data_IF_473667289915
#
_entry.id   IF_473667289915
#
_cell.length_a   1.000
_cell.length_b   1.000
_cell.length_c   1.000
_cell.angle_alpha   90.00
_cell.angle_beta   90.00
_cell.angle_gamma   90.00
#
_symmetry.space_group_name_H-M   'P 1'
#
loop_
_entity.id
_entity.type
_entity.pdbx_description
1 polymer ?
#
# COMPACT_ATOMS: atom_id res chain seq x y z
N UNK A 1 5.51 13.56 15.70
CA UNK A 1 5.21 13.40 14.26
C UNK A 1 4.59 12.19 13.95
N UNK A 2 3.25 13.35 13.06
CA UNK A 2 2.31 12.46 12.43
C UNK A 2 2.94 11.35 11.36
N UNK A 3 1.97 10.15 11.10
CA UNK A 3 2.47 9.09 9.77
C UNK A 3 2.37 9.87 8.44
N UNK A 4 3.41 10.10 7.21
CA UNK A 4 2.99 10.29 6.07
C UNK A 4 1.53 9.41 5.65
N UNK A 5 0.98 10.19 4.99
CA UNK A 5 -0.24 9.39 4.46
C UNK A 5 -0.23 9.90 2.88
N UNK A 6 -0.08 7.98 2.51
CA UNK A 6 0.07 7.97 0.67
C UNK A 6 -0.76 7.06 -0.26
N UNK A 7 -0.64 7.53 -1.25
CA UNK A 7 -1.46 6.19 -1.91
C UNK A 7 -0.65 5.67 -2.60
N UNK A 8 -1.19 4.40 -2.93
CA UNK A 8 0.13 3.18 -3.64
C UNK A 8 -0.56 3.64 -5.05
N UNK A 9 -0.02 3.70 -6.20
CA UNK A 9 -0.59 3.26 -7.51
C UNK A 9 0.62 2.30 -7.93
N UNK A 10 -0.17 1.09 -9.03
CA UNK A 10 0.45 0.19 -9.28
C UNK A 10 0.89 -0.94 -8.62
N UNK A 11 0.25 -1.05 -7.15
CA UNK A 11 0.17 -1.94 -6.00
C UNK A 11 0.79 -3.35 -5.74
N UNK A 12 0.75 -3.78 -7.11
CA UNK A 12 0.64 -5.37 -7.20
C UNK A 12 0.39 -5.88 -5.70
N UNK A 13 0.69 -6.86 -5.39
CA UNK A 13 0.36 -7.28 -4.33
C UNK A 13 0.62 -7.00 -2.94
N UNK A 14 0.93 -5.88 -3.00
CA UNK A 14 1.17 -4.84 -1.64
C UNK A 14 1.93 -4.69 -1.21
N UNK A 15 3.65 -5.35 -1.37
CA UNK A 15 4.93 -5.87 -0.82
C UNK A 15 5.75 -4.54 -0.52
N UNK A 16 5.44 -3.50 -1.57
CA UNK A 16 6.39 -2.26 -0.95
C UNK A 16 5.10 -1.25 0.12
N UNK A 17 4.22 -1.43 0.26
CA UNK A 17 3.15 -0.73 1.16
C UNK A 17 3.06 -1.34 2.73
N UNK A 18 3.43 -2.22 2.91
CA UNK A 18 3.85 -3.32 3.79
C UNK A 18 5.24 -3.25 4.28
N UNK A 19 5.48 -2.70 3.79
CA UNK A 19 7.55 -2.88 4.18
C UNK A 19 7.62 -1.48 4.86
N UNK A 20 6.66 -0.57 3.82
CA UNK A 20 7.03 1.43 4.24
C UNK A 20 5.98 1.45 5.83
N UNK A 21 4.72 0.53 5.95
CA UNK A 21 4.09 0.36 6.91
C UNK A 21 4.67 0.04 8.01
N UNK A 22 5.47 -1.05 8.28
CA UNK A 22 6.59 -1.56 8.84
C UNK A 22 7.54 -0.85 9.78
N UNK A 23 7.98 0.62 8.76
CA UNK A 23 8.94 1.19 9.16
C UNK A 23 8.31 1.83 10.89
N UNK A 24 6.89 1.92 10.54
CA UNK A 24 6.11 3.10 11.56
C UNK A 24 5.95 4.75 10.97
N UNK A 25 6.49 5.06 10.00
CA UNK A 25 6.55 6.19 9.13
C UNK A 25 4.82 6.72 8.44
N UNK A 26 4.36 5.52 7.56
CA UNK A 26 3.52 5.84 6.82
C UNK A 26 2.62 4.90 7.05
N UNK A 27 1.05 5.71 6.75
CA UNK A 27 0.01 5.64 6.54
C UNK A 27 -0.93 5.29 5.32
N UNK A 28 -0.97 3.91 4.33
CA UNK A 28 -1.40 3.75 3.45
C UNK A 28 -3.53 4.13 3.15
N UNK A 29 -3.58 5.30 2.54
CA UNK A 29 -4.64 5.64 2.60
C UNK A 29 -5.88 5.09 1.49
N UNK A 30 -4.87 4.24 0.12
CA UNK A 30 -5.69 4.05 -0.75
C UNK A 30 -4.47 2.92 -1.45
N UNK A 31 -5.23 2.30 -2.00
CA UNK A 31 -4.00 1.67 -3.28
C UNK A 31 -4.93 1.07 -4.95
N UNK A 32 -4.09 1.53 -5.65
CA UNK A 32 -4.73 1.24 -7.20
C UNK A 32 -3.95 0.34 -7.81
N UNK A 33 -4.42 -0.99 -8.72
CA UNK A 33 -4.09 -1.99 -9.35
C UNK A 33 -4.74 -2.59 -10.21
N UNK A 34 -3.90 -2.98 -11.42
CA UNK A 34 -5.19 -3.48 -12.32
C UNK A 34 -5.67 -4.77 -12.68
N UNK A 35 -4.76 -5.18 -11.87
CA UNK A 35 -4.64 -6.88 -11.99
C UNK A 35 -5.55 -7.84 -11.21
N UNK A 36 -6.54 -8.13 -10.98
CA UNK A 36 -7.61 -8.53 -10.52
C UNK A 36 -7.21 -9.96 -9.41
N UNK A 37 -6.20 -10.62 -9.84
CA UNK A 37 -5.43 -11.57 -8.92
C UNK A 37 -4.92 -10.31 -7.13
N UNK A 38 -3.52 -9.59 -7.94
CA UNK A 38 -2.94 -8.60 -6.98
C UNK A 38 -3.82 -8.27 -6.25
N UNK A 39 -5.54 -7.46 -6.95
CA UNK A 39 -6.22 -6.75 -6.09
C UNK A 39 -6.98 -7.52 -4.96
N UNK A 40 -6.55 -8.79 -5.49
CA UNK A 40 -7.52 -10.05 -4.06
C UNK A 40 -6.67 -10.17 -2.88
N UNK A 41 -5.11 -9.99 -3.17
CA UNK A 41 -4.00 -9.95 -2.17
C UNK A 41 -4.19 -8.82 -1.47
N UNK A 42 -4.57 -7.46 -1.59
CA UNK A 42 -4.57 -6.21 -1.11
C UNK A 42 -6.18 -6.29 -0.10
N UNK A 43 -6.09 -6.53 1.27
CA UNK A 43 -6.92 -6.26 2.48
C UNK A 43 -6.88 -5.18 3.10
#
# INVERSE_FOLDING_TARGET
MGKLRAISLFAGIGGFDLGLERTGGFEFVGQCEIEPFDRAVLR
#
